data_IF_620364941628
#
_entry.id   IF_620364941628
#
_cell.length_a   1.000
_cell.length_b   1.000
_cell.length_c   1.000
_cell.angle_alpha   90.00
_cell.angle_beta   90.00
_cell.angle_gamma   90.00
#
_symmetry.space_group_name_H-M   'P 1'
#
loop_
_entity.id
_entity.type
_entity.pdbx_description
1 polymer ?
#
# COMPACT_ATOMS: atom_id res chain seq x y z
N UNK A 1 -2.91 3.62 -12.20
CA UNK A 1 -4.57 3.00 -13.37
C UNK A 1 -5.65 4.57 -13.09
N UNK A 2 -6.23 4.70 -13.85
CA UNK A 2 -7.45 5.57 -13.57
C UNK A 2 -8.50 5.20 -13.21
N UNK A 3 -9.03 5.61 -12.65
CA UNK A 3 -10.50 5.12 -12.14
C UNK A 3 -11.66 5.96 -12.00
N UNK A 4 -13.23 5.21 -12.12
CA UNK A 4 -14.19 6.43 -12.13
C UNK A 4 -15.62 5.20 -11.49
N UNK A 5 -14.81 4.87 -10.25
CA UNK A 5 -15.74 4.04 -9.61
C UNK A 5 -15.55 4.42 -7.94
N UNK A 6 -16.64 3.96 -7.13
CA UNK A 6 -16.92 4.38 -6.04
C UNK A 6 -16.16 3.00 -5.18
N UNK A 7 -16.45 2.09 -6.05
CA UNK A 7 -16.01 0.61 -5.23
C UNK A 7 -15.00 -0.05 -6.46
N UNK A 8 -13.24 -0.34 -5.78
CA UNK A 8 -12.43 -0.82 -6.79
C UNK A 8 -12.16 -2.11 -5.41
N UNK A 9 -11.06 -3.07 -6.11
CA UNK A 9 -10.18 -4.17 -5.03
C UNK A 9 -9.33 -3.53 -6.35
N UNK A 10 -8.14 -4.18 -5.26
CA UNK A 10 -6.98 -3.80 -5.69
C UNK A 10 -5.76 -5.00 -5.17
N UNK A 11 -5.42 -6.02 -5.97
CA UNK A 11 -4.06 -7.05 -4.99
C UNK A 11 -2.93 -6.55 -6.11
N UNK A 12 -2.15 -6.51 -5.27
CA UNK A 12 -0.24 -6.00 -5.79
C UNK A 12 0.32 -6.71 -4.79
N UNK A 13 1.31 -7.18 -5.90
CA UNK A 13 2.82 -8.02 -4.95
C UNK A 13 4.08 -7.62 -5.83
N UNK A 14 4.88 -7.14 -4.57
CA UNK A 14 6.33 -6.84 -4.74
C UNK A 14 7.19 -7.48 -4.23
N UNK A 15 7.97 -8.03 -4.73
CA UNK A 15 9.67 -7.99 -4.59
C UNK A 15 10.00 -6.75 -3.97
N UNK A 16 10.70 -6.48 -2.62
CA UNK A 16 11.18 -5.88 -2.12
C UNK A 16 12.87 -5.63 -1.39
N UNK A 17 13.58 -4.64 -2.22
CA UNK A 17 14.96 -4.79 -2.06
C UNK A 17 15.28 -4.15 -0.94
N UNK A 18 16.47 -4.27 -0.47
CA UNK A 18 16.93 -4.36 1.00
C UNK A 18 17.01 -2.75 1.38
N UNK A 19 17.78 -1.68 0.36
CA UNK A 19 17.60 -0.35 0.40
C UNK A 19 16.31 0.24 0.41
N UNK A 20 15.22 -0.74 0.25
CA UNK A 20 14.13 -0.01 0.38
C UNK A 20 13.69 0.48 1.66
N UNK A 21 13.00 2.24 1.86
CA UNK A 21 12.27 2.63 3.09
C UNK A 21 10.74 2.29 3.26
N UNK A 22 10.62 2.94 1.64
CA UNK A 22 8.54 2.70 2.04
C UNK A 22 8.69 1.84 0.74
N UNK A 23 7.63 1.13 0.63
CA UNK A 23 6.93 0.25 -0.90
C UNK A 23 5.41 0.68 -0.16
N UNK A 24 3.99 0.74 -1.19
CA UNK A 24 3.04 -0.08 -1.17
C UNK A 24 2.11 0.80 -2.54
N UNK A 25 1.30 1.11 -2.69
CA UNK A 25 0.03 1.83 -3.24
C UNK A 25 -0.85 3.24 -2.91
N UNK A 26 -1.00 4.22 -3.34
CA UNK A 26 -1.69 4.88 -3.00
C UNK A 26 -3.32 5.19 -4.40
N UNK A 27 -4.39 5.52 -3.10
CA UNK A 27 -5.79 5.25 -3.84
C UNK A 27 -6.28 6.99 -3.70
N UNK A 28 -6.50 7.76 -5.27
CA UNK A 28 -6.49 9.10 -5.41
C UNK A 28 -8.02 8.86 -5.32
N UNK A 29 -8.34 10.12 -4.31
CA UNK A 29 -9.74 10.66 -4.41
C UNK A 29 -10.13 11.87 -4.70
N UNK A 30 -9.63 12.46 -5.63
CA UNK A 30 -9.56 13.91 -6.02
C UNK A 30 -8.75 14.03 -7.46
N UNK A 31 -9.38 14.40 -8.81
CA UNK A 31 -9.10 14.83 -9.66
C UNK A 31 -7.62 15.10 -9.77
N UNK A 32 -6.99 16.16 -8.88
CA UNK A 32 -6.05 16.86 -8.84
C UNK A 32 -4.53 15.67 -8.10
N UNK A 33 -5.47 14.74 -7.37
CA UNK A 33 -4.35 13.32 -6.69
C UNK A 33 -3.59 13.92 -5.25
N UNK A 34 -4.36 15.42 -4.96
CA UNK A 34 -3.74 16.29 -3.68
C UNK A 34 -4.33 14.98 -2.64
N UNK A 35 -5.52 14.73 -2.80
CA UNK A 35 -6.32 14.11 -1.78
C UNK A 35 -6.19 12.65 -1.74
N UNK A 36 -5.85 11.93 -1.38
CA UNK A 36 -5.21 10.63 -1.17
C UNK A 36 -5.02 9.43 0.19
N UNK A 37 -5.67 8.17 -0.15
CA UNK A 37 -5.33 7.53 1.01
C UNK A 37 -4.05 6.45 1.01
N UNK A 38 -2.77 6.34 1.53
CA UNK A 38 -1.51 6.01 1.19
C UNK A 38 -1.56 4.44 2.12
N UNK A 39 -1.24 3.20 1.60
CA UNK A 39 -1.30 1.98 2.13
C UNK A 39 0.47 1.79 1.82
N UNK A 40 1.09 1.66 3.05
CA UNK A 40 2.45 1.26 2.84
C UNK A 40 2.97 0.25 3.94
N UNK A 41 4.10 -0.13 3.31
CA UNK A 41 4.87 -1.19 4.44
C UNK A 41 6.38 -0.47 4.73
N UNK A 42 6.82 -0.32 5.53
CA UNK A 42 7.97 0.26 5.92
C UNK A 42 9.18 -0.66 6.51
N UNK A 43 10.32 -0.87 5.60
CA UNK A 43 11.01 -2.35 5.78
C UNK A 43 11.62 -2.16 7.53
N UNK A 44 12.18 -0.98 7.86
CA UNK A 44 12.80 -0.61 8.54
C UNK A 44 11.76 -1.04 10.44
N UNK A 45 10.98 -0.71 10.17
CA UNK A 45 9.82 -0.44 11.27
C UNK A 45 9.05 -2.16 10.85
N UNK A 46 9.02 -2.51 10.11
CA UNK A 46 8.17 -3.70 10.24
C UNK A 46 6.71 -3.31 10.22
N UNK A 47 6.27 -2.43 9.62
CA UNK A 47 4.87 -1.90 10.22
C UNK A 47 3.96 -1.67 8.74
N UNK A 48 3.05 -2.07 8.35
CA UNK A 48 2.03 -1.56 7.94
C UNK A 48 1.18 -0.45 8.36
N UNK A 49 1.12 0.33 7.27
CA UNK A 49 0.42 1.75 7.85
C UNK A 49 -0.36 2.07 6.52
N UNK A 50 -1.70 2.77 6.82
CA UNK A 50 -2.74 3.09 6.41
C UNK A 50 -2.81 4.89 7.22
N UNK A 51 -2.64 5.60 6.09
CA UNK A 51 -2.68 6.75 5.83
C UNK A 51 -3.83 7.46 5.69
N UNK A 52 -4.91 8.08 5.96
CA UNK A 52 -5.98 9.18 5.38
C UNK A 52 -5.63 10.33 4.76
N UNK A 53 -6.71 10.55 3.68
CA UNK A 53 -6.38 11.71 3.21
C UNK A 53 -6.65 12.97 4.36
N UNK A 54 -6.07 14.40 3.56
CA UNK A 54 -6.25 15.62 3.97
C UNK A 54 -7.26 16.57 3.36
N UNK A 55 -8.01 17.33 3.50
CA UNK A 55 -8.50 17.51 4.93
C UNK A 55 -8.78 16.79 5.42
N UNK A 56 -8.80 16.88 6.69
CA UNK A 56 -9.36 16.14 7.91
C UNK A 56 -11.51 17.22 8.31
N UNK A 57 -11.57 15.97 8.50
CA UNK A 57 -13.16 16.96 8.99
C UNK A 57 -13.31 17.09 10.04
N UNK A 58 -13.92 18.29 10.58
CA UNK A 58 -13.81 18.34 12.03
C UNK A 58 -14.93 17.27 12.96
N UNK A 59 -14.40 16.53 14.06
CA UNK A 59 -15.16 15.70 14.80
C UNK A 59 -15.02 14.19 14.41
N UNK A 60 -14.39 13.63 13.31
CA UNK A 60 -14.33 12.30 12.99
C UNK A 60 -11.93 12.53 12.82
N UNK A 61 -12.24 10.95 13.26
CA UNK A 61 -11.22 10.50 13.18
C UNK A 61 -10.24 10.16 11.78
N UNK A 62 -9.53 11.10 12.01
CA UNK A 62 -8.63 10.82 10.55
C UNK A 62 -7.39 10.55 10.43
N UNK A 63 -6.81 9.86 11.71
CA UNK A 63 -5.32 9.45 11.98
C UNK A 63 -5.06 8.29 11.39
N UNK A 64 -3.47 7.90 11.65
CA UNK A 64 -2.98 6.88 11.23
C UNK A 64 -3.68 5.77 11.57
N UNK A 65 -3.68 4.08 10.87
CA UNK A 65 -3.72 3.61 11.71
C UNK A 65 -2.60 2.28 10.79
N UNK A 66 -2.27 1.95 11.51
CA UNK A 66 -0.74 0.69 11.57
C UNK A 66 -0.86 -0.40 12.05
N UNK A 67 -0.02 -1.76 11.49
CA UNK A 67 -0.17 -3.28 11.99
C UNK A 67 1.28 -3.97 12.35
N UNK A 68 1.80 -4.46 12.99
CA UNK A 68 3.40 -4.99 12.71
C UNK A 68 3.18 -5.79 11.55
N UNK A 69 3.99 -6.12 10.63
CA UNK A 69 3.81 -6.92 9.41
C UNK A 69 5.59 -7.19 9.16
N UNK A 70 5.76 -8.32 9.32
CA UNK A 70 7.23 -8.44 9.25
C UNK A 70 7.11 -9.73 7.87
N UNK A 71 8.32 -9.33 6.99
CA UNK A 71 8.34 -10.47 5.77
C UNK A 71 9.33 -11.14 6.42
N UNK A 72 9.39 -12.80 5.74
CA UNK A 72 9.86 -13.91 6.67
C UNK A 72 10.98 -14.02 5.34
N UNK A 73 12.36 -14.06 5.79
CA UNK A 73 13.34 -14.47 4.76
C UNK A 73 13.17 -16.94 4.78
N UNK A 74 13.36 -17.17 4.03
CA UNK A 74 13.31 -18.92 3.32
C UNK A 74 14.35 -18.82 2.59
N UNK A 75 14.95 -20.24 3.18
CA UNK A 75 16.40 -21.26 2.38
C UNK A 75 15.27 -21.53 1.38
N UNK A 76 15.37 -21.63 -0.17
CA UNK A 76 14.73 -22.41 -1.15
C UNK A 76 15.45 -23.67 -1.34
N UNK A 77 14.81 -24.83 -2.24
CA UNK A 77 15.97 -26.09 -2.17
C UNK A 77 16.97 -26.08 -2.94
N UNK A 78 17.60 -25.12 -2.98
CA UNK A 78 18.65 -24.82 -3.49
C UNK A 78 19.94 -24.61 -2.40
N UNK A 79 18.91 -24.08 -1.46
CA UNK A 79 20.36 -23.32 -0.42
C UNK A 79 20.15 -22.08 -0.31
N UNK A 80 19.42 -21.25 -1.30
CA UNK A 80 19.66 -19.59 -1.73
C UNK A 80 18.48 -19.10 -0.46
N UNK A 81 18.92 -17.73 -0.50
CA UNK A 81 18.61 -16.97 1.03
C UNK A 81 16.97 -16.26 0.13
N UNK A 82 15.90 -16.48 0.06
CA UNK A 82 14.33 -15.64 -0.58
C UNK A 82 13.46 -15.42 -0.18
N UNK A 83 13.50 -13.98 0.52
CA UNK A 83 12.94 -13.48 0.97
C UNK A 83 11.17 -12.99 0.25
N UNK A 84 10.25 -13.10 1.59
CA UNK A 84 9.03 -13.10 1.15
C UNK A 84 8.71 -11.54 0.24
N UNK A 85 7.95 -12.28 -0.56
CA UNK A 85 6.88 -10.75 -1.72
C UNK A 85 6.01 -10.19 -0.13
N UNK A 86 5.81 -8.81 -0.58
CA UNK A 86 4.50 -8.16 -0.25
C UNK A 86 3.66 -7.83 -1.11
N UNK A 87 2.96 -8.62 -0.26
CA UNK A 87 1.11 -8.79 -0.90
C UNK A 87 -0.03 -7.89 -0.60
N UNK A 88 -0.24 -7.17 -1.07
CA UNK A 88 -0.91 -6.15 -0.55
C UNK A 88 -3.00 -6.19 -1.23
N UNK A 89 -3.92 -6.63 -0.68
CA UNK A 89 -5.00 -6.75 -0.94
C UNK A 89 -6.02 -5.19 -0.48
N UNK A 90 -6.46 -4.29 -1.06
CA UNK A 90 -7.20 -3.63 -0.71
C UNK A 90 -8.75 -3.67 -1.13
N UNK A 91 -9.50 -3.56 -0.49
CA UNK A 91 -11.14 -3.61 -1.04
C UNK A 91 -11.41 -2.26 -0.95
N UNK A 92 -12.01 -1.62 -1.41
CA UNK A 92 -12.78 -0.07 -1.01
C UNK A 92 -13.63 -0.14 -1.62
N UNK A 93 -15.16 -0.32 -0.98
CA UNK A 93 -16.34 0.03 -0.86
C UNK A 93 -16.91 1.34 -0.47
N UNK A 94 -17.00 2.58 -1.49
CA UNK A 94 -17.81 3.63 -0.96
C UNK A 94 -17.04 4.47 0.12
N UNK A 95 -16.62 3.99 1.01
CA UNK A 95 -16.08 4.72 2.57
C UNK A 95 -15.53 3.35 3.10
N UNK A 96 -15.67 2.39 2.80
CA UNK A 96 -15.18 1.20 4.11
C UNK A 96 -13.58 0.97 2.93
N UNK A 97 -12.50 0.81 3.67
CA UNK A 97 -11.36 0.08 2.96
C UNK A 97 -10.65 -0.88 4.02
N UNK A 98 -10.80 -1.92 3.12
CA UNK A 98 -10.58 -3.35 4.27
C UNK A 98 -8.75 -3.87 3.05
N UNK A 99 -7.74 -3.65 4.33
CA UNK A 99 -6.74 -3.79 3.46
C UNK A 99 -5.81 -5.67 4.38
N UNK A 100 -5.59 -6.11 3.16
CA UNK A 100 -5.09 -7.58 3.68
C UNK A 100 -3.55 -7.74 3.16
N UNK A 101 -2.70 -8.10 4.23
CA UNK A 101 -1.09 -7.87 4.36
C UNK A 101 -0.99 -8.99 4.09
N UNK A 102 -0.43 -9.97 3.20
CA UNK A 102 -0.20 -11.32 2.92
C UNK A 102 -0.62 -12.20 3.64
N UNK A 103 -2.17 -11.94 3.82
CA UNK A 103 -3.41 -12.51 4.29
C UNK A 103 -3.46 -12.92 5.48
N UNK A 104 -2.01 -11.94 6.42
CA UNK A 104 -2.17 -12.51 7.93
C UNK A 104 -2.09 -11.60 8.42
N UNK A 105 -2.27 -10.26 8.12
CA UNK A 105 -2.85 -8.52 8.69
C UNK A 105 -3.73 -8.04 7.97
N UNK A 106 -4.09 -7.41 8.82
CA UNK A 106 -6.05 -6.94 8.20
C UNK A 106 -6.12 -5.76 9.16
N UNK A 107 -6.31 -4.12 8.21
CA UNK A 107 -6.43 -2.96 8.51
C UNK A 107 -7.72 -2.73 7.72
N UNK A 108 -8.99 -2.90 8.70
CA UNK A 108 -10.05 -2.17 8.47
C UNK A 108 -10.49 -0.99 8.67
N UNK A 109 -10.70 -0.02 7.90
CA UNK A 109 -11.04 1.64 8.38
C UNK A 109 -12.15 2.43 7.55
N UNK A 110 -12.83 3.21 7.90
CA UNK A 110 -13.38 4.55 7.27
C UNK A 110 -12.44 5.25 6.68
N UNK A 111 -13.17 5.82 5.18
CA UNK A 111 -12.22 6.63 4.52
C UNK A 111 -13.45 7.70 4.11
N UNK A 112 -13.40 9.21 4.55
CA UNK A 112 -14.49 10.28 4.03
C UNK A 112 -13.82 11.23 3.66
N UNK A 113 -14.52 11.31 2.45
CA UNK A 113 -14.18 12.47 0.96
C UNK A 113 -15.20 13.19 0.61
N UNK A 114 -14.50 13.85 -0.14
CA UNK A 114 -15.69 14.91 -0.92
C UNK A 114 -16.55 14.32 -1.93
N UNK A 115 -15.24 13.25 -2.73
CA UNK A 115 -15.79 13.13 -4.11
C UNK A 115 -16.07 11.47 -3.64
N UNK A 116 -17.68 11.06 -4.07
CA UNK A 116 -17.93 9.82 -4.10
C UNK A 116 -17.29 8.48 -4.98
N UNK A 117 -16.01 8.94 -5.54
CA UNK A 117 -15.11 8.16 -6.39
C UNK A 117 -13.32 8.14 -6.61
N UNK A 118 -13.08 6.87 -6.58
CA UNK A 118 -11.56 6.78 -6.97
C UNK A 118 -11.11 7.26 -8.08
N UNK A 119 -10.17 8.17 -8.25
CA UNK A 119 -9.84 8.76 -9.56
C UNK A 119 -8.18 8.00 -9.99
N UNK A 120 -7.39 7.46 -8.90
CA UNK A 120 -6.40 6.96 -9.71
C UNK A 120 -5.80 5.78 -8.54
N UNK A 121 -5.73 4.91 -8.66
CA UNK A 121 -4.64 4.11 -8.01
C UNK A 121 -3.09 4.19 -9.06
N UNK A 122 -1.95 3.95 -7.99
CA UNK A 122 -0.92 4.49 -8.34
C UNK A 122 0.10 3.53 -7.21
N UNK A 123 1.29 2.89 -7.76
CA UNK A 123 1.85 1.86 -6.85
C UNK A 123 3.69 3.19 -6.74
N UNK A 124 4.20 2.82 -5.55
CA UNK A 124 5.32 3.43 -5.68
C UNK A 124 6.34 2.56 -4.42
N UNK A 125 8.04 3.28 -4.89
CA UNK A 125 8.27 2.39 -4.18
C UNK A 125 9.50 3.78 -3.60
N UNK A 126 10.13 3.74 -2.40
CA UNK A 126 11.14 4.93 -1.78
C UNK A 126 12.22 4.21 -1.03
N UNK A 127 13.59 4.86 -1.71
CA UNK A 127 14.81 4.24 -1.49
C UNK A 127 15.42 3.54 -3.14
N UNK A 128 16.69 2.91 -2.60
CA UNK A 128 17.28 2.02 -3.60
C UNK A 128 18.66 2.76 -3.87
N UNK A 129 19.73 1.98 -4.33
CA UNK A 129 20.86 2.70 -4.28
C UNK A 129 21.57 3.71 -4.96
N UNK A 130 22.23 4.33 -4.46
CA UNK A 130 23.24 5.91 -4.29
C UNK A 130 23.28 5.75 -5.91
N UNK A 131 23.59 5.02 -6.43
CA UNK A 131 24.14 4.70 -8.07
C UNK A 131 22.73 4.46 -8.89
N UNK A 132 21.75 4.32 -8.42
CA UNK A 132 20.43 4.29 -9.25
C UNK A 132 20.18 3.22 -10.09
N UNK A 133 20.93 2.06 -9.98
CA UNK A 133 20.75 0.92 -10.77
C UNK A 133 19.85 0.17 -9.94
N UNK A 134 19.52 0.19 -9.38
CA UNK A 134 18.53 -0.97 -8.53
C UNK A 134 17.05 -0.12 -8.15
N UNK A 135 15.91 -0.94 -8.27
CA UNK A 135 14.81 -0.46 -8.33
C UNK A 135 14.58 -0.79 -6.64
N UNK A 136 14.27 0.45 -5.25
CA UNK A 136 13.89 -0.17 -4.13
C UNK A 136 12.85 -0.74 -4.32
N UNK A 137 11.99 -1.58 -4.93
CA UNK A 137 10.79 -2.25 -5.07
C UNK A 137 10.16 -2.58 -6.67
N UNK A 138 10.27 -4.16 -6.80
CA UNK A 138 9.70 -4.50 -8.16
C UNK A 138 8.07 -5.43 -8.10
N UNK A 139 7.49 -4.90 -8.79
CA UNK A 139 5.38 -5.15 -8.61
C UNK A 139 6.03 -6.07 -9.91
N UNK A 140 5.60 -6.76 -8.89
CA UNK A 140 5.73 -8.82 -10.28
C UNK A 140 4.03 -8.68 -10.59
N UNK A 141 3.45 -8.84 -9.58
CA UNK A 141 1.71 -9.06 -10.49
C UNK A 141 0.63 -7.40 -9.58
N UNK A 142 -0.03 -7.56 -10.55
CA UNK A 142 -1.05 -6.70 -10.03
C UNK A 142 -2.42 -6.89 -10.23
N UNK A 143 -3.80 -6.26 -10.29
CA UNK A 143 -4.89 -6.49 -10.82
C UNK A 143 -5.88 -5.75 -10.11
N UNK A 144 -6.70 -5.18 -10.47
CA UNK A 144 -7.55 -4.59 -10.72
C UNK A 144 -9.16 -4.51 -11.15
#
# INVERSE_FOLDING_TARGET
MQLKTARSEVEAEFAVHKECTRVGLKIAHSANLKTQTVLSWDPITETFTVERPHPEYPGIKHGVESAPHTLFTFRDDEGNEVEETLRIRAIFDKSVLEVFVNERTVISMRIYVDEDRCFQLAFFAEGGSVDGVEPAAILLRSQV
#
